data_IF_065705159877
#
_entry.id   IF_065705159877
#
_cell.length_a   1.000
_cell.length_b   1.000
_cell.length_c   1.000
_cell.angle_alpha   90.00
_cell.angle_beta   90.00
_cell.angle_gamma   90.00
#
_symmetry.space_group_name_H-M   'P 1'
#
loop_
_entity.id
_entity.type
_entity.pdbx_description
1 polymer ?
#
# COMPACT_ATOMS: atom_id res chain seq x y z
N UNK A 1 -12.29 -10.71 -6.65
CA UNK A 1 -11.80 -12.31 -6.34
C UNK A 1 -10.23 -11.95 -5.63
N UNK A 2 -10.38 -12.38 -4.96
CA UNK A 2 -8.61 -12.62 -4.19
C UNK A 2 -7.64 -13.42 -5.16
N UNK A 3 -6.77 -13.27 -5.78
CA UNK A 3 -5.75 -13.99 -6.89
C UNK A 3 -4.46 -13.76 -6.34
N UNK A 4 -3.73 -15.02 -6.50
CA UNK A 4 -2.57 -15.03 -6.61
C UNK A 4 -1.65 -14.18 -7.32
N UNK A 5 -0.55 -13.38 -7.35
CA UNK A 5 0.19 -12.47 -8.06
C UNK A 5 0.88 -13.12 -8.68
N UNK A 6 1.37 -14.53 -8.33
CA UNK A 6 2.30 -15.38 -9.26
C UNK A 6 1.83 -16.53 -9.07
N UNK A 7 1.46 -17.84 -10.04
CA UNK A 7 1.21 -19.52 -9.47
C UNK A 7 3.22 -19.81 -9.27
N UNK A 8 3.03 -20.51 -7.78
CA UNK A 8 4.34 -21.23 -7.09
C UNK A 8 4.90 -22.39 -8.77
N UNK A 9 6.25 -22.08 -8.51
CA UNK A 9 6.69 -22.86 -9.29
C UNK A 9 6.69 -24.04 -9.57
N UNK A 10 5.80 -24.99 -8.58
CA UNK A 10 5.73 -26.21 -8.02
C UNK A 10 5.18 -26.87 -6.86
N UNK A 11 4.89 -27.76 -6.74
CA UNK A 11 4.23 -28.26 -5.56
C UNK A 11 5.10 -28.17 -4.81
N UNK A 12 4.51 -28.49 -3.10
CA UNK A 12 5.16 -27.85 -2.23
C UNK A 12 5.20 -30.20 -1.85
N UNK A 13 6.28 -30.25 -1.30
CA UNK A 13 6.81 -32.08 -1.50
C UNK A 13 6.55 -32.66 -0.44
N UNK A 14 6.97 -32.42 0.59
CA UNK A 14 7.15 -32.77 2.13
C UNK A 14 6.65 -31.47 2.91
N UNK A 15 6.55 -32.01 4.39
CA UNK A 15 5.87 -31.19 5.80
C UNK A 15 7.90 -30.52 5.85
N UNK A 16 8.36 -30.82 5.81
CA UNK A 16 9.79 -29.79 5.96
C UNK A 16 9.52 -28.63 4.76
N UNK A 17 9.29 -29.14 3.58
CA UNK A 17 9.40 -27.56 2.50
C UNK A 17 8.61 -27.16 3.01
N UNK A 18 6.94 -27.34 3.46
CA UNK A 18 5.98 -27.21 3.92
C UNK A 18 6.27 -26.05 5.35
N UNK A 19 6.85 -26.25 6.26
CA UNK A 19 7.09 -25.47 7.88
C UNK A 19 8.73 -24.54 6.83
N UNK A 20 9.82 -24.94 6.19
CA UNK A 20 10.64 -23.81 6.06
C UNK A 20 9.43 -22.96 4.99
N UNK A 21 8.37 -23.15 3.83
CA UNK A 21 8.33 -22.23 3.13
C UNK A 21 7.04 -21.35 4.59
N UNK A 22 6.28 -21.75 4.92
CA UNK A 22 5.51 -21.15 5.87
C UNK A 22 6.57 -20.13 7.05
N UNK A 23 7.90 -20.64 7.67
CA UNK A 23 8.52 -19.48 8.44
C UNK A 23 9.07 -18.68 7.28
N UNK A 24 9.15 -18.67 6.64
CA UNK A 24 10.03 -17.95 5.48
C UNK A 24 8.82 -16.56 5.37
N UNK A 25 7.68 -17.08 4.94
CA UNK A 25 6.64 -16.13 4.61
C UNK A 25 6.16 -15.39 6.05
N UNK A 26 6.15 -15.70 6.70
CA UNK A 26 5.83 -15.34 8.29
C UNK A 26 6.84 -13.92 8.71
N UNK A 27 8.07 -14.76 8.55
CA UNK A 27 9.42 -14.04 9.10
C UNK A 27 9.46 -12.50 7.73
N UNK A 28 9.34 -12.83 6.49
CA UNK A 28 9.08 -11.85 5.53
C UNK A 28 8.05 -10.46 6.13
N UNK A 29 7.27 -11.20 6.39
CA UNK A 29 6.09 -10.16 7.11
C UNK A 29 6.65 -9.40 8.25
N UNK A 30 6.74 -10.14 9.07
CA UNK A 30 7.72 -9.73 10.47
C UNK A 30 8.65 -8.10 9.99
N UNK A 31 9.30 -8.81 9.29
CA UNK A 31 10.78 -8.05 9.03
C UNK A 31 10.50 -6.98 8.07
N UNK A 32 9.31 -7.15 6.93
CA UNK A 32 8.45 -5.94 6.66
C UNK A 32 8.09 -5.01 6.91
N UNK A 33 7.20 -5.18 8.27
CA UNK A 33 5.88 -4.82 9.05
C UNK A 33 7.47 -3.78 9.82
N UNK A 34 8.48 -4.71 10.54
CA UNK A 34 9.25 -4.07 11.31
C UNK A 34 10.00 -2.62 11.22
N UNK A 35 10.28 -2.79 9.41
CA UNK A 35 10.87 -1.86 8.71
C UNK A 35 10.10 -0.66 7.64
N UNK A 36 9.34 -0.95 7.76
CA UNK A 36 7.50 0.00 7.97
C UNK A 36 7.51 1.03 8.78
N UNK A 37 7.57 0.32 9.83
CA UNK A 37 7.18 0.57 10.95
C UNK A 37 8.27 1.96 11.42
N UNK A 38 9.84 1.23 11.58
CA UNK A 38 10.67 2.07 11.44
C UNK A 38 11.21 3.76 10.58
N UNK A 39 10.63 3.36 9.41
CA UNK A 39 10.63 4.16 8.39
C UNK A 39 9.51 5.44 8.91
N UNK A 40 8.62 4.97 9.39
CA UNK A 40 7.16 5.88 9.37
C UNK A 40 7.83 6.75 10.88
N UNK A 41 8.79 6.05 11.68
CA UNK A 41 9.26 6.29 13.38
C UNK A 41 9.88 7.60 13.04
N UNK A 42 10.66 7.19 11.74
CA UNK A 42 12.24 8.18 11.63
C UNK A 42 11.23 9.69 11.16
N UNK A 43 9.66 9.72 10.34
CA UNK A 43 9.25 10.35 9.97
C UNK A 43 7.84 10.93 10.84
N UNK A 44 8.18 10.92 12.34
CA UNK A 44 7.32 11.37 12.75
C UNK A 44 6.23 10.62 13.04
N UNK A 45 5.64 9.79 11.87
CA UNK A 45 4.57 9.04 12.13
C UNK A 45 4.35 8.04 13.21
N UNK A 46 4.22 8.61 14.63
CA UNK A 46 4.24 7.48 15.93
C UNK A 46 3.15 6.89 15.56
N UNK A 47 1.56 7.09 15.50
CA UNK A 47 0.65 6.22 15.68
C UNK A 47 0.42 5.18 14.80
N UNK A 48 1.07 5.26 13.23
CA UNK A 48 1.13 4.43 12.47
C UNK A 48 2.23 3.66 12.30
N UNK A 49 3.45 4.19 13.31
CA UNK A 49 4.79 3.53 13.26
C UNK A 49 4.41 2.16 14.79
N UNK A 50 3.27 2.52 15.55
CA UNK A 50 2.69 1.85 16.30
C UNK A 50 1.82 0.42 15.83
N UNK A 51 1.39 0.83 14.79
CA UNK A 51 0.37 -0.14 14.17
C UNK A 51 0.56 -0.94 13.77
N UNK A 52 2.16 -0.53 12.57
CA UNK A 52 2.93 -1.53 11.97
C UNK A 52 3.93 -2.37 13.17
N UNK A 53 3.81 -2.14 14.66
CA UNK A 53 4.96 -2.58 15.31
C UNK A 53 4.07 -3.78 15.42
N UNK A 54 2.43 -3.50 15.80
CA UNK A 54 1.64 -4.61 16.45
C UNK A 54 0.88 -5.45 15.27
N UNK A 55 1.36 -5.09 14.26
CA UNK A 55 1.37 -6.19 13.07
C UNK A 55 2.68 -7.19 13.01
N UNK A 56 3.86 -6.29 12.90
CA UNK A 56 5.14 -7.59 13.19
C UNK A 56 4.82 -8.58 14.51
N UNK A 57 4.13 -8.23 15.23
CA UNK A 57 4.30 -8.47 16.45
C UNK A 57 3.15 -9.57 16.52
N UNK A 58 1.77 -9.25 15.63
CA UNK A 58 1.36 -10.88 15.26
C UNK A 58 1.68 -11.56 14.53
N UNK A 59 2.31 -11.03 13.53
CA UNK A 59 3.35 -12.09 12.53
C UNK A 59 4.24 -12.68 13.04
N UNK A 60 4.73 -12.42 14.08
CA UNK A 60 5.79 -13.06 14.53
C UNK A 60 5.36 -14.33 16.01
N UNK A 61 3.96 -14.02 16.25
CA UNK A 61 2.88 -15.19 16.73
C UNK A 61 3.37 -16.33 15.73
N UNK A 62 3.15 -16.01 14.84
CA UNK A 62 2.99 -16.87 13.47
C UNK A 62 4.13 -17.75 13.09
N UNK A 63 5.14 -16.93 13.29
CA UNK A 63 6.50 -17.75 13.27
C UNK A 63 7.12 -18.58 14.66
N UNK A 64 6.64 -18.62 15.77
CA UNK A 64 6.63 -19.16 17.07
C UNK A 64 5.86 -20.50 16.72
N UNK A 65 4.65 -19.82 16.29
CA UNK A 65 3.45 -21.26 16.46
C UNK A 65 4.01 -22.08 14.67
N UNK A 66 4.58 -22.09 14.06
CA UNK A 66 5.18 -23.21 12.53
C UNK A 66 5.80 -23.65 13.20
N UNK A 67 7.12 -22.84 14.21
CA UNK A 67 8.50 -23.53 14.72
C UNK A 67 7.84 -24.40 15.85
N UNK A 68 6.70 -24.32 16.70
CA UNK A 68 6.39 -25.26 17.63
C UNK A 68 5.36 -26.32 17.09
N UNK A 69 4.92 -26.03 15.77
CA UNK A 69 4.01 -27.19 15.03
C UNK A 69 5.31 -28.28 14.41
N UNK A 70 6.53 -27.14 14.14
CA UNK A 70 7.48 -28.38 13.10
C UNK A 70 8.29 -29.36 14.36
N UNK A 71 8.27 -28.40 15.63
CA UNK A 71 8.99 -29.83 16.62
C UNK A 71 8.48 -30.33 17.23
N UNK A 72 6.48 -30.10 16.85
CA UNK A 72 5.79 -31.31 17.43
C UNK A 72 5.70 -32.77 16.36
N UNK A 73 6.35 -32.24 14.77
CA UNK A 73 5.97 -33.04 13.81
C UNK A 73 7.07 -33.73 13.80
N UNK A 74 8.19 -33.03 14.77
CA UNK A 74 9.64 -33.86 14.75
C UNK A 74 10.17 -33.53 13.15
N UNK A 75 10.15 -32.45 12.45
CA UNK A 75 10.41 -32.10 11.64
C UNK A 75 11.81 -31.16 11.60
N UNK A 76 12.53 -31.05 10.37
CA UNK A 76 14.08 -29.96 10.97
C UNK A 76 13.30 -28.89 10.58
N UNK A 77 14.27 -27.74 11.63
CA UNK A 77 14.55 -26.60 12.14
C UNK A 77 13.93 -25.61 10.98
N UNK A 78 12.80 -25.24 10.94
CA UNK A 78 12.06 -24.54 9.25
C UNK A 78 13.18 -23.58 9.16
N UNK A 79 13.67 -22.26 10.00
CA UNK A 79 14.50 -21.22 9.46
C UNK A 79 16.03 -21.83 8.94
N UNK A 80 16.17 -23.15 9.59
CA UNK A 80 17.46 -23.41 8.55
C UNK A 80 17.46 -24.80 7.21
N UNK A 81 16.33 -24.77 7.18
CA UNK A 81 15.74 -25.61 5.58
C UNK A 81 15.93 -24.98 4.53
N UNK A 82 16.21 -25.68 3.47
CA UNK A 82 16.10 -25.22 2.42
C UNK A 82 14.61 -24.68 1.49
N UNK A 83 14.11 -23.70 1.33
CA UNK A 83 13.27 -23.32 0.43
C UNK A 83 13.40 -24.39 -0.53
N UNK A 84 11.96 -24.32 -1.08
CA UNK A 84 12.00 -25.49 -2.40
C UNK A 84 12.03 -24.33 -3.48
N UNK A 85 11.89 -23.17 -3.51
CA UNK A 85 11.76 -22.15 -4.52
C UNK A 85 11.61 -20.69 -3.37
N UNK A 86 11.53 -19.85 -4.69
CA UNK A 86 11.64 -18.59 -3.50
C UNK A 86 10.16 -17.72 -3.18
N UNK A 87 9.70 -17.32 -1.94
CA UNK A 87 9.07 -17.20 -1.03
C UNK A 87 7.89 -16.21 -2.24
N UNK A 88 6.93 -16.53 -2.45
CA UNK A 88 5.35 -15.45 -3.39
C UNK A 88 5.65 -14.04 -2.59
N UNK A 89 5.77 -13.19 -3.38
CA UNK A 89 5.60 -11.11 -3.14
C UNK A 89 3.86 -11.64 -2.79
N UNK A 90 3.40 -11.03 -1.67
CA UNK A 90 1.99 -11.30 -1.10
C UNK A 90 1.49 -9.83 -0.57
N UNK A 91 2.72 -8.81 -0.75
CA UNK A 91 2.34 -7.53 -0.55
C UNK A 91 2.24 -6.70 -1.36
N UNK A 92 1.90 -5.66 -1.21
CA UNK A 92 1.16 -4.58 -2.28
C UNK A 92 2.18 -3.67 -3.03
N UNK A 93 3.38 -2.97 -2.00
CA UNK A 93 3.97 -2.69 -1.99
C UNK A 93 5.07 -2.95 -1.00
N UNK A 94 6.78 -2.20 -1.15
CA UNK A 94 7.69 -2.65 -0.35
C UNK A 94 7.73 -1.61 0.40
N UNK A 95 8.25 -2.12 1.90
CA UNK A 95 8.45 -1.19 3.18
C UNK A 95 8.91 0.21 2.98
N UNK A 96 9.62 0.53 2.15
CA UNK A 96 10.29 1.81 1.63
C UNK A 96 9.16 3.00 0.85
N UNK A 97 8.17 2.31 0.06
CA UNK A 97 6.63 2.86 -1.01
C UNK A 97 6.12 3.08 0.18
N UNK A 98 5.36 2.35 0.86
CA UNK A 98 4.97 2.01 2.02
C UNK A 98 4.43 3.81 3.05
N UNK A 99 5.87 3.94 3.70
CA UNK A 99 6.58 3.94 4.44
C UNK A 99 6.74 6.15 3.42
N UNK A 100 7.45 6.41 2.31
CA UNK A 100 7.24 7.36 1.92
C UNK A 100 5.70 8.11 1.31
N UNK A 101 4.44 7.14 1.40
CA UNK A 101 3.31 7.83 1.02
C UNK A 101 3.03 8.44 2.58
N UNK A 102 2.90 10.05 2.11
CA UNK A 102 2.10 11.09 2.78
C UNK A 102 1.02 11.28 3.21
N UNK A 103 0.38 10.19 2.41
CA UNK A 103 -1.54 10.15 2.43
C UNK A 103 -1.87 8.61 3.28
N UNK A 104 -0.99 7.97 3.75
CA UNK A 104 -1.06 6.71 4.39
C UNK A 104 -1.86 6.88 5.97
N UNK A 105 -2.80 6.45 5.76
CA UNK A 105 -3.56 6.93 7.23
C UNK A 105 -3.99 4.94 7.73
N UNK A 106 -4.75 5.02 9.36
CA UNK A 106 -4.69 3.71 9.72
C UNK A 106 -5.28 2.45 8.73
N UNK A 107 -6.25 3.53 8.60
CA UNK A 107 -7.34 2.38 7.65
C UNK A 107 -6.82 2.12 6.39
N UNK A 108 -5.75 2.72 5.66
CA UNK A 108 -4.97 2.43 4.62
C UNK A 108 -4.11 1.20 4.49
N UNK A 109 -3.17 1.19 5.79
CA UNK A 109 -2.31 0.49 6.20
C UNK A 109 -3.34 -0.65 7.08
N UNK A 110 -4.17 -1.17 7.19
CA UNK A 110 -5.32 -1.95 7.92
C UNK A 110 -5.83 -2.36 6.48
N UNK A 111 -6.33 -1.91 5.32
CA UNK A 111 -6.88 -2.36 4.28
C UNK A 111 -5.52 -3.33 3.27
N UNK A 112 -3.85 -2.90 3.56
CA UNK A 112 -2.72 -3.38 2.47
C UNK A 112 -2.63 -4.36 3.45
N UNK A 113 -2.34 -4.51 5.08
CA UNK A 113 -3.00 -5.94 5.64
C UNK A 113 -3.79 -6.82 5.30
N UNK A 114 -4.98 -6.75 5.31
CA UNK A 114 -6.08 -7.25 4.78
C UNK A 114 -5.78 -8.10 3.83
N UNK A 115 -5.20 -7.00 2.38
CA UNK A 115 -4.67 -7.65 0.91
C UNK A 115 -3.24 -8.72 1.25
N UNK A 116 -3.16 -8.45 1.96
CA UNK A 116 -1.49 -9.37 2.52
C UNK A 116 -2.34 -10.55 2.90
N UNK A 117 -3.22 -10.82 3.92
CA UNK A 117 -3.89 -11.62 4.11
C UNK A 117 -4.46 -12.82 3.48
N UNK A 118 -5.58 -11.79 2.37
CA UNK A 118 -6.00 -12.24 1.47
C UNK A 118 -5.48 -13.27 0.42
N UNK A 119 -4.28 -12.70 0.18
CA UNK A 119 -3.27 -13.15 -0.60
C UNK A 119 -2.39 -14.78 -0.07
N UNK A 120 -1.97 -14.27 0.98
CA UNK A 120 -1.63 -15.48 2.01
C UNK A 120 -2.62 -16.50 1.98
N UNK A 121 -4.13 -16.31 2.16
CA UNK A 121 -4.94 -17.53 2.07
C UNK A 121 -5.18 -18.01 0.71
N UNK A 122 -5.08 -17.38 -0.26
CA UNK A 122 -5.10 -18.10 -1.70
C UNK A 122 -4.00 -18.88 -1.75
N UNK A 123 -2.86 -18.38 -1.48
CA UNK A 123 -1.74 -18.88 -1.45
C UNK A 123 -1.40 -20.47 -1.04
N UNK A 124 -1.92 -20.42 0.77
CA UNK A 124 -1.84 -21.51 0.88
C UNK A 124 -3.13 -22.34 0.46
N UNK A 125 -4.56 -22.02 0.00
CA UNK A 125 -5.52 -22.78 -0.86
C UNK A 125 -4.96 -23.53 -1.92
N UNK A 126 -4.15 -22.75 -2.79
CA UNK A 126 -3.11 -23.17 -4.05
C UNK A 126 -2.28 -24.42 -3.53
N UNK A 127 -1.74 -24.10 -2.13
CA UNK A 127 -0.70 -25.36 -1.80
C UNK A 127 -1.54 -26.43 -1.60
N UNK A 128 -2.59 -26.36 -0.87
CA UNK A 128 -3.28 -27.54 -0.19
C UNK A 128 -4.09 -28.28 -1.54
N UNK A 129 -4.34 -27.41 -2.76
CA UNK A 129 -5.10 -28.13 -4.04
C UNK A 129 -4.46 -28.67 -4.92
N UNK A 130 -3.54 -28.64 -4.81
CA UNK A 130 -1.60 -28.82 -5.55
C UNK A 130 -0.82 -30.09 -4.55
N UNK A 131 -1.15 -30.19 -3.60
CA UNK A 131 -0.23 -30.98 -2.33
C UNK A 131 -0.15 -32.21 -2.78
N UNK A 132 0.74 -33.14 -2.90
CA UNK A 132 1.43 -34.52 -3.37
C UNK A 132 0.31 -35.61 -2.55
N UNK A 133 0.84 -35.27 -1.09
CA UNK A 133 0.21 -36.30 0.01
C UNK A 133 -0.62 -35.19 0.56
N UNK A 134 -1.69 -35.79 1.74
CA UNK A 134 -2.29 -35.19 2.46
C UNK A 134 -1.97 -34.93 4.00
N UNK A 135 -0.56 -35.01 4.28
CA UNK A 135 0.01 -34.47 5.44
C UNK A 135 0.16 -32.80 4.61
N UNK A 136 0.92 -32.45 3.70
CA UNK A 136 1.05 -31.10 3.06
C UNK A 136 -0.35 -30.55 3.07
N UNK A 137 -1.36 -30.97 2.78
CA UNK A 137 -2.51 -30.75 2.16
C UNK A 137 -3.40 -30.48 3.55
N UNK A 138 -3.35 -31.25 4.52
CA UNK A 138 -3.83 -31.15 5.87
C UNK A 138 -2.83 -29.74 6.43
N UNK A 139 -1.77 -29.84 6.03
CA UNK A 139 -1.15 -28.27 6.92
C UNK A 139 -1.32 -27.27 6.53
N UNK A 140 -1.38 -27.34 4.72
CA UNK A 140 -1.44 -25.83 3.97
C UNK A 140 -3.19 -25.63 4.00
N UNK A 141 -4.18 -26.75 4.67
CA UNK A 141 -5.16 -26.19 5.04
C UNK A 141 -5.78 -25.61 6.15
N UNK A 142 -4.61 -25.99 7.32
CA UNK A 142 -4.82 -25.67 8.45
C UNK A 142 -4.27 -23.81 8.39
N UNK A 143 -3.67 -23.64 7.47
CA UNK A 143 -2.98 -22.00 7.49
C UNK A 143 -3.72 -21.23 6.38
N UNK A 144 -4.57 -22.04 5.79
CA UNK A 144 -5.82 -21.55 4.69
C UNK A 144 -6.88 -20.59 5.70
N UNK A 145 -6.68 -21.76 6.77
CA UNK A 145 -8.15 -21.00 7.98
C UNK A 145 -7.77 -20.24 8.92
N UNK A 146 -6.17 -20.30 9.39
CA UNK A 146 -5.78 -19.24 10.23
C UNK A 146 -5.81 -18.06 9.28
N UNK A 147 -5.65 -17.71 8.34
CA UNK A 147 -5.55 -16.55 7.26
C UNK A 147 -7.09 -15.91 7.64
N UNK A 148 -8.13 -16.91 6.99
CA UNK A 148 -9.35 -15.93 6.90
C UNK A 148 -9.36 -15.50 8.57
N UNK A 149 -9.06 -15.99 9.81
CA UNK A 149 -9.35 -15.44 10.65
C UNK A 149 -8.58 -13.89 11.13
N UNK A 150 -7.16 -14.20 10.69
CA UNK A 150 -6.71 -13.04 10.40
C UNK A 150 -7.34 -11.62 9.40
N UNK A 151 -7.82 -12.31 8.27
CA UNK A 151 -8.55 -11.27 7.49
C UNK A 151 -10.06 -10.99 8.30
N UNK A 152 -10.90 -11.68 9.30
CA UNK A 152 -11.29 -11.11 9.59
C UNK A 152 -11.48 -10.25 11.14
N UNK A 153 -10.24 -10.44 11.13
CA UNK A 153 -9.39 -9.40 12.69
C UNK A 153 -9.54 -8.17 12.24
N UNK A 154 -8.57 -8.32 10.89
CA UNK A 154 -8.18 -7.04 10.56
C UNK A 154 -9.02 -6.10 9.85
N UNK A 155 -10.50 -6.93 9.04
CA UNK A 155 -11.52 -6.24 8.44
C UNK A 155 -12.30 -5.28 10.01
N UNK A 156 -12.11 -6.16 11.23
CA UNK A 156 -13.08 -5.30 11.87
C UNK A 156 -12.34 -4.37 12.57
N UNK A 157 -11.19 -4.54 12.54
CA UNK A 157 -9.67 -3.56 13.23
C UNK A 157 -10.02 -2.23 11.91
N UNK A 158 -10.32 -2.42 10.65
CA UNK A 158 -10.48 -1.60 9.40
C UNK A 158 -11.29 -0.71 10.02
N UNK A 159 -12.41 -1.61 10.03
CA UNK A 159 -14.08 -0.50 10.18
C UNK A 159 -13.84 0.36 11.65
N UNK A 160 -12.91 0.13 12.81
CA UNK A 160 -12.95 1.07 13.49
C UNK A 160 -11.80 2.10 13.13
N UNK A 161 -10.90 2.29 12.56
CA UNK A 161 -9.90 2.83 11.72
C UNK A 161 -11.26 3.63 11.00
N UNK A 162 -11.85 3.29 9.85
CA UNK A 162 -12.70 4.11 9.44
C UNK A 162 -14.23 4.77 10.05
N UNK A 163 -14.51 4.79 11.01
CA UNK A 163 -15.38 5.36 12.31
C UNK A 163 -14.26 6.15 13.06
N UNK A 164 -13.51 5.97 13.46
CA UNK A 164 -12.47 6.96 13.78
C UNK A 164 -12.05 8.02 13.17
N UNK A 165 -11.79 7.80 11.62
CA UNK A 165 -11.82 9.09 10.62
C UNK A 165 -12.97 9.63 10.30
N UNK A 166 -14.17 9.20 10.48
CA UNK A 166 -15.27 10.16 10.25
C UNK A 166 -15.80 10.40 11.79
N UNK A 167 -15.28 10.43 12.57
CA UNK A 167 -16.03 11.01 14.09
C UNK A 167 -14.86 12.07 13.97
N UNK A 168 -14.26 12.56 12.67
CA UNK A 168 -13.47 13.97 13.61
C UNK A 168 -12.15 13.42 13.87
N UNK A 169 -11.67 12.46 14.53
CA UNK A 169 -10.29 12.36 14.78
C UNK A 169 -9.06 12.09 13.24
N UNK A 170 -9.64 12.10 12.53
CA UNK A 170 -8.58 12.32 10.91
C UNK A 170 -9.13 13.22 10.10
N UNK A 171 -8.70 13.72 9.10
CA UNK A 171 -8.84 14.74 8.17
C UNK A 171 -10.62 14.71 7.83
N UNK A 172 -10.87 15.55 7.93
CA UNK A 172 -12.50 15.12 6.78
C UNK A 172 -12.58 14.82 5.96
N UNK A 173 -14.06 14.25 4.99
CA UNK A 173 -13.86 13.85 4.05
C UNK A 173 -14.59 15.28 2.98
N UNK A 174 -13.96 15.53 2.16
CA UNK A 174 -14.74 16.98 1.36
C UNK A 174 -15.09 15.90 -0.15
N UNK A 175 -16.24 16.91 -0.29
CA UNK A 175 -16.60 17.28 -1.25
C UNK A 175 -15.84 17.46 -2.99
N UNK A 176 -15.17 16.68 -3.40
CA UNK A 176 -14.64 16.99 -4.48
C UNK A 176 -15.12 16.80 -5.92
N UNK A 177 -15.17 18.07 -6.65
CA UNK A 177 -15.15 17.87 -8.05
C UNK A 177 -14.22 17.98 -8.94
N UNK A 178 -14.29 17.67 -10.36
CA UNK A 178 -12.58 18.20 -11.01
C UNK A 178 -12.27 19.26 -11.09
N UNK A 179 -13.01 20.13 -11.10
CA UNK A 179 -12.60 21.67 -11.19
C UNK A 179 -12.26 22.23 -10.21
N UNK A 180 -12.47 21.61 -9.13
CA UNK A 180 -11.34 22.11 -7.71
C UNK A 180 -10.16 21.64 -7.46
N UNK A 181 -10.08 19.90 -8.48
CA UNK A 181 -8.66 19.85 -8.63
C UNK A 181 -7.86 20.70 -9.27
N UNK A 182 -8.30 21.90 -9.97
CA UNK A 182 -7.29 22.36 -10.73
C UNK A 182 -6.61 23.50 -9.85
N UNK A 183 -7.41 23.79 -8.70
CA UNK A 183 -6.88 25.04 -7.62
C UNK A 183 -5.82 23.85 -6.99
N UNK A 184 -5.79 22.83 -6.38
CA UNK A 184 -4.59 22.03 -6.38
C UNK A 184 -3.20 21.63 -7.34
N UNK A 185 -3.74 21.67 -7.95
CA UNK A 185 -2.69 21.92 -9.21
C UNK A 185 -1.99 23.01 -9.50
N UNK A 186 -2.91 24.04 -9.36
CA UNK A 186 -2.06 26.09 -8.99
C UNK A 186 -1.56 25.80 -7.65
N UNK A 187 -1.91 25.42 -6.50
CA UNK A 187 -1.36 25.24 -5.00
C UNK A 187 0.30 24.57 -5.50
N UNK A 188 -0.16 23.20 -5.95
CA UNK A 188 1.65 22.16 -6.00
C UNK A 188 2.27 23.13 -7.20
N UNK A 189 2.30 23.97 -8.01
CA UNK A 189 2.60 24.45 -8.70
C UNK A 189 3.63 25.55 -8.32
N UNK A 190 2.90 26.66 -7.32
CA UNK A 190 3.28 27.67 -6.64
C UNK A 190 4.08 27.09 -5.15
N UNK A 191 3.99 26.34 -4.97
CA UNK A 191 4.55 25.84 -3.42
C UNK A 191 5.75 25.22 -4.17
N UNK A 192 5.97 24.46 -5.41
CA UNK A 192 7.73 24.32 -5.48
C UNK A 192 8.14 24.96 -6.28
N UNK A 193 7.60 26.07 -6.72
CA UNK A 193 8.05 27.20 -6.94
C UNK A 193 8.45 28.61 -6.30
N UNK A 194 7.94 28.23 -4.84
CA UNK A 194 8.58 29.07 -4.05
C UNK A 194 9.66 28.41 -3.18
N UNK A 195 9.28 26.95 -2.67
CA UNK A 195 10.13 26.05 -2.44
C UNK A 195 10.69 24.66 -3.67
N UNK A 196 11.84 25.28 -3.83
CA UNK A 196 12.18 24.44 -4.93
C UNK A 196 13.04 23.70 -4.41
N UNK A 197 12.56 21.89 -4.92
CA UNK A 197 13.50 21.00 -4.83
C UNK A 197 14.74 20.82 -4.84
N UNK A 198 15.92 21.52 -3.88
CA UNK A 198 17.18 21.66 -4.17
C UNK A 198 18.03 20.70 -4.64
N UNK A 199 17.12 19.19 -5.11
CA UNK A 199 17.86 18.07 -5.47
C UNK A 199 17.47 17.94 -6.89
N UNK A 200 17.05 18.56 -7.43
CA UNK A 200 16.51 17.48 -8.68
C UNK A 200 17.30 18.95 -10.34
N UNK A 201 17.28 19.82 -9.62
CA UNK A 201 17.93 20.58 -10.57
C UNK A 201 16.71 21.58 -11.29
N UNK A 202 16.89 22.83 -11.58
CA UNK A 202 16.23 24.12 -11.82
C UNK A 202 15.21 23.29 -13.01
N UNK A 203 16.01 22.70 -14.27
CA UNK A 203 15.01 22.49 -15.34
C UNK A 203 14.17 21.04 -15.19
N UNK A 204 14.43 20.39 -13.64
CA UNK A 204 13.31 19.42 -13.45
C UNK A 204 12.04 20.21 -13.01
N UNK A 205 12.50 21.21 -11.58
CA UNK A 205 11.69 21.98 -10.94
C UNK A 205 10.78 23.39 -11.63
N UNK A 206 11.38 23.57 -13.14
CA UNK A 206 10.02 23.93 -13.71
C UNK A 206 9.42 23.46 -15.04
N UNK A 207 10.13 22.05 -15.48
CA UNK A 207 9.02 20.91 -15.89
C UNK A 207 7.94 20.70 -15.43
N UNK A 208 8.26 20.34 -13.92
CA UNK A 208 6.80 19.90 -12.75
C UNK A 208 5.94 20.93 -12.58
N UNK A 209 6.23 21.81 -12.70
CA UNK A 209 5.62 23.62 -12.00
C UNK A 209 4.52 23.41 -13.34
N UNK A 210 5.48 23.55 -14.74
CA UNK A 210 4.63 23.16 -15.93
C UNK A 210 3.67 22.63 -16.37
N UNK A 211 4.14 21.16 -16.02
CA UNK A 211 2.95 20.01 -15.92
C UNK A 211 1.68 20.42 -15.02
N UNK A 212 2.31 20.73 -13.94
CA UNK A 212 0.93 21.22 -13.29
C UNK A 212 0.01 22.62 -13.32
N UNK A 213 0.84 23.22 -13.70
CA UNK A 213 -0.31 24.40 -14.57
C UNK A 213 -1.16 23.85 -15.75
N UNK A 214 -0.15 23.24 -16.65
CA UNK A 214 -0.78 22.68 -17.80
C UNK A 214 -2.17 21.79 -17.34
N UNK A 215 -2.32 21.11 -16.50
CA UNK A 215 -3.14 20.20 -16.39
C UNK A 215 -4.27 20.82 -15.18
N UNK A 216 -3.97 22.26 -14.76
CA UNK A 216 -4.57 23.31 -14.35
C UNK A 216 -5.52 23.44 -15.19
N UNK A 217 -5.13 24.08 -16.45
CA UNK A 217 -6.20 24.65 -17.66
C UNK A 217 -6.55 23.94 -18.51
N UNK A 218 -6.02 22.26 -18.61
CA UNK A 218 -6.88 21.75 -18.74
C UNK A 218 -8.38 21.35 -18.38
N UNK A 219 -8.07 21.10 -16.82
CA UNK A 219 -9.32 20.90 -16.21
C UNK A 219 -10.21 21.44 -16.17
N UNK A 220 -9.61 23.35 -16.24
CA UNK A 220 -10.52 24.31 -16.17
C UNK A 220 -11.31 24.66 -17.47
N UNK A 221 -10.71 24.48 -18.45
CA UNK A 221 -11.14 24.91 -20.26
C UNK A 221 -12.30 22.88 -20.00
N UNK A 222 -12.08 21.98 -19.91
CA UNK A 222 -12.82 20.75 -19.58
C UNK A 222 -14.02 20.88 -18.46
N UNK A 223 -14.19 21.55 -17.43
CA UNK A 223 -14.95 21.81 -16.59
C UNK A 223 -16.08 22.51 -16.57
N UNK A 224 -16.67 22.35 -18.01
CA UNK A 224 -17.79 23.87 -17.95
C UNK A 224 -19.43 22.83 -18.27
N UNK A 225 -19.45 21.68 -17.89
CA UNK A 225 -20.64 21.31 -17.28
C UNK A 225 -21.04 20.09 -15.85
N UNK A 226 -22.33 20.09 -15.70
CA UNK A 226 -22.28 19.38 -14.88
C UNK A 226 -21.19 17.93 -14.54
N UNK A 227 -20.81 17.45 -13.26
CA UNK A 227 -19.95 16.56 -12.97
C UNK A 227 -20.01 16.01 -11.89
N UNK A 228 -19.22 14.24 -11.97
CA UNK A 228 -19.87 14.09 -10.40
C UNK A 228 -18.97 14.33 -9.84
N UNK A 229 -19.37 14.73 -8.16
CA UNK A 229 -18.75 14.90 -6.89
C UNK A 229 -18.54 14.03 -6.66
N UNK A 230 -17.24 13.71 -6.28
CA UNK A 230 -16.52 12.37 -5.25
C UNK A 230 -16.37 13.18 -4.07
N UNK A 231 -16.21 11.89 -2.63
CA UNK A 231 -16.37 12.21 -1.58
C UNK A 231 -14.63 11.77 -1.64
N UNK A 232 -13.50 12.71 -0.95
CA UNK A 232 -12.32 12.01 -1.09
C UNK A 232 -11.87 12.51 0.15
N UNK A 233 -10.81 11.80 1.08
CA UNK A 233 -10.30 12.24 2.31
C UNK A 233 -9.86 13.46 1.91
N UNK A 234 -9.52 14.30 3.14
CA UNK A 234 -8.75 15.20 3.06
C UNK A 234 -7.23 15.56 3.13
N UNK A 235 -7.11 16.25 2.61
CA UNK A 235 -5.01 16.33 2.91
C UNK A 235 -5.30 16.58 4.40
N UNK A 236 -4.71 16.45 5.50
CA UNK A 236 -4.21 16.79 6.80
C UNK A 236 -3.87 18.16 6.75
N UNK A 237 -4.78 19.01 7.46
CA UNK A 237 -3.97 20.39 7.47
C UNK A 237 -2.17 20.49 8.10
N UNK A 238 -1.50 19.63 8.23
CA UNK A 238 0.31 19.72 8.62
C UNK A 238 0.51 19.64 7.16
N UNK A 239 0.36 19.07 6.02
CA UNK A 239 0.22 18.44 5.21
C UNK A 239 -0.12 18.95 3.82
N UNK A 240 -1.03 20.02 3.95
CA UNK A 240 -1.33 20.65 2.89
C UNK A 240 -0.57 21.51 2.67
N UNK A 241 0.56 22.04 2.25
CA UNK A 241 1.84 22.70 1.99
C UNK A 241 3.03 21.64 1.94
N UNK A 242 2.45 20.55 1.53
CA UNK A 242 3.84 19.41 1.01
C UNK A 242 3.87 19.16 -0.35
N UNK A 243 4.43 18.97 -1.77
CA UNK A 243 4.51 18.83 -2.71
C UNK A 243 4.22 17.56 -3.16
N UNK A 244 4.53 16.23 -1.81
CA UNK A 244 4.52 15.13 -2.22
C UNK A 244 2.92 14.75 -1.73
N UNK A 245 2.43 15.44 -0.74
CA UNK A 245 1.41 15.29 -0.35
C UNK A 245 0.33 15.68 -1.50
N UNK A 246 0.47 16.82 -1.56
CA UNK A 246 -0.57 17.16 -2.83
C UNK A 246 -0.84 16.52 -4.00
N UNK A 247 0.53 16.36 -4.27
CA UNK A 247 0.68 15.19 -5.77
C UNK A 247 -0.15 14.18 -6.15
N UNK A 248 0.37 13.49 -4.55
CA UNK A 248 -0.25 12.10 -3.77
C UNK A 248 -1.75 12.37 -4.31
N UNK A 249 -2.64 13.11 -3.76
CA UNK A 249 -3.69 13.26 -3.54
C UNK A 249 -4.73 13.93 -5.08
N UNK A 250 -3.57 14.40 -5.73
CA UNK A 250 -3.82 14.34 -7.09
C UNK A 250 -3.98 13.21 -8.19
N UNK A 251 -2.81 12.24 -7.29
CA UNK A 251 -2.88 11.33 -8.34
C UNK A 251 -4.40 10.42 -8.14
N UNK A 252 -4.80 10.19 -6.43
CA UNK A 252 -5.86 9.49 -5.99
C UNK A 252 -6.88 10.05 -6.76
N UNK A 253 -7.02 11.28 -6.44
CA UNK A 253 -8.61 12.21 -7.04
C UNK A 253 -8.74 11.90 -8.79
N UNK A 254 -7.40 11.82 -9.42
CA UNK A 254 -7.62 11.25 -11.11
C UNK A 254 -8.19 9.79 -11.08
N UNK A 255 -7.75 9.22 -10.57
CA UNK A 255 -7.85 7.74 -10.20
C UNK A 255 -9.43 7.48 -9.77
N UNK A 256 -9.80 8.11 -8.92
CA UNK A 256 -11.44 8.06 -8.74
C UNK A 256 -12.02 8.41 -9.45
N UNK A 257 -11.91 9.46 -10.09
CA UNK A 257 -12.67 10.38 -11.13
C UNK A 257 -12.51 9.25 -12.74
N UNK A 258 -11.24 8.97 -13.20
CA UNK A 258 -11.46 7.77 -14.05
C UNK A 258 -12.42 6.58 -14.04
N UNK A 259 -12.35 6.31 -12.44
CA UNK A 259 -13.34 5.22 -11.88
C UNK A 259 -14.65 5.33 -12.41
N UNK A 260 -14.93 6.35 -11.56
CA UNK A 260 -16.53 6.93 -11.80
C UNK A 260 -16.62 7.48 -12.99
N UNK A 261 -15.73 8.01 -13.98
CA UNK A 261 -16.49 8.21 -15.43
C UNK A 261 -17.31 7.54 -16.56
N UNK A 262 -18.54 7.88 -16.53
CA UNK A 262 -19.00 7.50 -17.84
C UNK A 262 -18.77 7.90 -18.97
N UNK A 263 -18.71 8.95 -19.25
CA UNK A 263 -18.35 9.91 -20.45
C UNK A 263 -16.65 9.35 -20.96
N UNK A 264 -16.29 9.26 -22.04
CA UNK A 264 -15.09 8.65 -22.60
C UNK A 264 -14.50 9.79 -22.95
N UNK A 265 -14.72 11.01 -23.14
CA UNK A 265 -13.60 12.02 -23.12
C UNK A 265 -13.22 12.31 -21.71
N UNK A 266 -14.42 12.69 -21.07
CA UNK A 266 -13.66 12.15 -19.28
C UNK A 266 -12.93 11.14 -18.92
N UNK A 267 -13.38 9.82 -19.21
CA UNK A 267 -12.33 8.85 -18.64
C UNK A 267 -11.18 9.33 -19.12
N UNK A 268 -10.47 9.60 -20.83
CA UNK A 268 -9.49 9.65 -21.41
C UNK A 268 -8.31 10.92 -20.64
N UNK A 269 -9.24 12.10 -20.70
CA UNK A 269 -8.98 13.50 -19.66
C UNK A 269 -8.09 12.73 -18.30
N UNK A 270 -9.42 11.75 -17.67
CA UNK A 270 -8.84 12.15 -15.92
C UNK A 270 -7.96 10.66 -15.87
N UNK A 271 -7.55 10.08 -17.03
CA UNK A 271 -6.67 9.06 -17.09
C UNK A 271 -5.08 9.21 -17.59
N UNK A 272 -5.20 10.57 -18.27
CA UNK A 272 -4.11 11.44 -19.12
C UNK A 272 -3.21 12.17 -17.43
N UNK A 273 -4.49 12.82 -16.95
CA UNK A 273 -4.01 13.38 -15.80
C UNK A 273 -3.27 12.55 -14.80
N UNK A 274 -4.58 11.40 -14.29
CA UNK A 274 -3.82 10.42 -13.70
C UNK A 274 -1.86 9.70 -13.82
N UNK A 275 -1.75 9.58 -15.23
CA UNK A 275 -0.48 9.32 -15.70
C UNK A 275 0.66 10.31 -15.44
N UNK A 276 0.17 11.69 -15.48
CA UNK A 276 1.13 12.98 -15.59
C UNK A 276 1.34 12.76 -14.30
N UNK A 277 0.04 12.87 -13.44
CA UNK A 277 0.47 13.06 -11.51
C UNK A 277 1.61 12.13 -11.09
N UNK A 278 0.89 11.00 -11.58
CA UNK A 278 2.17 9.23 -11.24
C UNK A 278 3.62 10.20 -11.55
N UNK A 279 3.89 9.73 -12.53
CA UNK A 279 5.05 10.25 -13.30
C UNK A 279 5.62 11.67 -12.70
N UNK A 280 5.12 12.74 -12.12
CA UNK A 280 5.42 13.73 -11.29
C UNK A 280 5.65 12.71 -9.51
N UNK A 281 4.78 11.99 -9.39
CA UNK A 281 4.45 11.70 -7.23
C UNK A 281 6.12 10.83 -7.84
N UNK A 282 6.35 10.08 -8.94
CA UNK A 282 7.41 9.11 -8.58
C UNK A 282 9.17 10.26 -8.54
N UNK A 283 8.77 11.11 -9.48
CA UNK A 283 10.06 12.12 -9.42
C UNK A 283 10.13 12.80 -8.33
N UNK A 284 9.00 13.19 -7.39
CA UNK A 284 9.17 13.84 -6.61
C UNK A 284 9.81 13.47 -5.17
N UNK A 285 9.18 11.86 -5.01
CA UNK A 285 10.09 11.04 -4.10
C UNK A 285 11.25 10.74 -4.53
N UNK A 286 11.59 10.55 -5.56
CA UNK A 286 13.08 10.36 -5.76
C UNK A 286 14.16 11.52 -4.98
N UNK A 287 13.52 12.98 -5.54
CA UNK A 287 14.06 14.31 -5.04
C UNK A 287 14.21 13.93 -3.54
N UNK A 288 13.38 13.85 -3.26
CA UNK A 288 13.52 13.86 -1.62
C UNK A 288 14.31 12.76 -1.05
N UNK A 289 13.89 11.06 -1.44
CA UNK A 289 15.05 10.33 -1.13
C UNK A 289 16.73 10.18 -1.02
N UNK A 290 16.72 11.56 -2.21
CA UNK A 290 18.50 12.32 -2.01
C UNK A 290 18.68 13.12 -1.35
N UNK A 291 17.64 13.66 -0.30
CA UNK A 291 17.74 14.70 0.33
C UNK A 291 18.06 14.53 1.84
N UNK A 292 17.99 13.01 2.37
CA UNK A 292 18.31 12.54 3.53
C UNK A 292 19.38 12.31 3.81
N UNK A 293 20.21 12.90 4.59
CA UNK A 293 21.48 13.21 5.04
C UNK A 293 22.07 11.60 5.95
N UNK A 294 22.65 10.84 5.40
CA UNK A 294 23.53 9.71 5.83
C UNK A 294 23.73 9.99 7.25
#
# INVERSE_FOLDING_TARGET
>A
MTSLKAEPPGPVRSLNEFFALAHAMESDAVARYRETAKLLRQQGAIELAALFEDLAQAERGHVDQVNAWAEHAKAAPPAKSPLPWAIPDTHDAPPDELALSKLLTPYGALASAVRHEERSFAFWTYVAAHAPNEEVKSAAERMALEELEHVATLRRQRRKAFHAEESGKAPPSVSVSLRSLAAFEQKLADYIELHPVMVAGEEFTRNVVAQSRRSAQLITEAATAERPILTLASIPEQKQDDATALSEYLVDAYLRFAEASTDPKMLDLTQDLAAKAICRLATLRLGAAQSTPN
#
